data_IF_584506342289
#
_entry.id   IF_584506342289
#
_cell.length_a   1.000
_cell.length_b   1.000
_cell.length_c   1.000
_cell.angle_alpha   90.00
_cell.angle_beta   90.00
_cell.angle_gamma   90.00
#
_symmetry.space_group_name_H-M   'P 1'
#
loop_
_entity.id
_entity.type
_entity.pdbx_description
1 polymer ?
#
# COMPACT_ATOMS: atom_id res chain seq x y z
N UNK A 1 0.46 15.17 -9.08
CA UNK A 1 1.31 14.95 -7.83
C UNK A 1 2.01 13.37 -7.79
N UNK A 2 2.95 12.78 -6.75
CA UNK A 2 3.66 11.24 -6.69
C UNK A 2 3.41 11.12 -4.99
N UNK A 3 2.76 10.07 -4.99
CA UNK A 3 2.59 10.04 -3.51
C UNK A 3 4.18 9.86 -2.59
N UNK A 4 4.36 9.70 -1.21
CA UNK A 4 5.42 10.25 -0.32
C UNK A 4 5.95 8.71 -0.45
N UNK A 5 7.28 8.30 -1.31
CA UNK A 5 8.21 7.09 -0.88
C UNK A 5 7.82 6.37 0.39
N UNK A 6 8.13 5.16 0.99
CA UNK A 6 8.22 4.89 1.82
C UNK A 6 9.91 4.54 2.26
N UNK A 7 10.10 4.03 3.28
CA UNK A 7 9.60 3.22 4.39
C UNK A 7 8.32 4.25 5.65
N UNK A 8 7.49 3.61 5.46
CA UNK A 8 6.93 4.81 6.65
C UNK A 8 6.63 3.35 8.07
N UNK A 9 6.11 4.70 9.04
CA UNK A 9 6.31 4.00 10.36
C UNK A 9 5.01 4.73 11.17
N UNK A 10 4.19 3.94 12.44
CA UNK A 10 3.09 4.51 13.34
C UNK A 10 4.22 5.18 14.18
N UNK A 11 3.56 5.88 14.86
CA UNK A 11 3.94 6.71 16.11
C UNK A 11 3.10 7.04 16.93
N UNK A 12 2.74 6.72 18.33
CA UNK A 12 1.60 7.34 19.19
C UNK A 12 0.61 6.24 19.13
N UNK A 13 0.41 5.88 17.95
CA UNK A 13 -0.76 4.90 17.82
C UNK A 13 -1.57 5.45 16.65
N UNK A 14 -1.83 6.55 16.18
CA UNK A 14 -2.15 7.46 15.42
C UNK A 14 -1.32 8.36 14.84
N UNK A 15 -0.52 8.44 14.42
CA UNK A 15 0.33 9.51 13.53
C UNK A 15 0.83 7.93 12.76
N UNK A 16 1.28 8.31 11.09
CA UNK A 16 2.10 7.85 10.53
C UNK A 16 3.31 8.92 9.87
N UNK A 17 4.51 8.28 9.94
CA UNK A 17 5.60 9.24 9.66
C UNK A 17 6.44 8.68 8.58
N UNK A 18 7.00 9.51 7.93
CA UNK A 18 8.45 8.50 7.08
C UNK A 18 9.64 8.20 8.22
N UNK A 19 10.16 7.43 7.64
CA UNK A 19 11.34 6.72 8.43
C UNK A 19 12.15 7.19 7.95
N UNK A 20 13.23 7.54 8.99
CA UNK A 20 15.02 7.85 8.40
C UNK A 20 15.22 8.10 9.47
N UNK A 21 17.10 7.33 9.03
CA UNK A 21 17.78 6.64 10.10
C UNK A 21 18.18 7.89 11.21
N UNK A 22 17.69 7.41 12.88
CA UNK A 22 17.79 8.48 14.13
C UNK A 22 17.14 9.91 14.46
N UNK A 23 15.69 9.59 13.26
CA UNK A 23 14.60 11.14 13.30
C UNK A 23 13.61 10.78 12.78
N UNK A 24 12.57 11.12 13.77
CA UNK A 24 11.01 11.07 13.14
C UNK A 24 10.79 11.84 11.96
N UNK A 25 10.89 11.41 10.83
CA UNK A 25 10.57 11.77 9.19
C UNK A 25 9.16 12.46 9.18
N UNK A 26 8.93 13.03 8.14
CA UNK A 26 8.38 13.78 7.83
C UNK A 26 6.74 13.32 8.42
N UNK A 27 5.52 14.27 8.85
CA UNK A 27 4.45 13.61 9.06
C UNK A 27 3.57 13.10 7.86
N UNK A 28 2.95 12.32 7.70
CA UNK A 28 2.29 11.42 6.56
C UNK A 28 0.80 11.66 6.77
N UNK A 29 0.30 11.33 8.00
CA UNK A 29 -1.29 10.86 7.84
C UNK A 29 -1.63 10.80 9.40
N UNK A 30 -2.49 11.67 10.15
CA UNK A 30 -3.02 11.37 11.71
C UNK A 30 -4.48 10.31 10.89
N UNK A 31 -4.55 9.25 11.89
CA UNK A 31 -6.00 8.52 11.83
C UNK A 31 -6.68 8.71 12.85
N UNK A 32 -7.86 9.10 12.64
CA UNK A 32 -9.15 9.38 13.57
C UNK A 32 -10.01 8.29 13.65
N UNK A 33 -10.15 7.49 14.75
CA UNK A 33 -11.49 6.86 14.92
C UNK A 33 -11.67 7.06 16.38
N UNK A 34 -13.08 6.14 16.47
CA UNK A 34 -13.97 6.20 17.98
C UNK A 34 -13.49 5.38 18.73
N UNK A 35 -12.26 4.55 18.53
CA UNK A 35 -11.43 3.39 19.52
C UNK A 35 -10.18 3.79 19.11
N UNK A 36 -9.22 3.83 20.75
CA UNK A 36 -7.99 3.46 20.58
C UNK A 36 -7.00 2.28 20.17
N UNK A 37 -7.82 1.38 20.19
CA UNK A 37 -7.28 0.14 19.21
C UNK A 37 -7.67 0.41 17.89
N UNK A 38 -8.86 0.41 17.42
CA UNK A 38 -8.85 0.99 15.76
C UNK A 38 -7.71 1.65 15.13
N UNK A 39 -7.31 3.33 16.30
CA UNK A 39 -6.75 3.57 15.98
C UNK A 39 -5.46 3.40 15.76
N UNK A 40 -5.25 2.58 16.29
CA UNK A 40 -3.79 1.65 16.48
C UNK A 40 -3.90 1.09 15.30
N UNK A 41 -5.06 -0.21 15.41
CA UNK A 41 -4.95 -0.91 13.90
C UNK A 41 -4.74 -0.49 12.68
N UNK A 42 -5.25 0.66 12.47
CA UNK A 42 -5.16 1.35 10.71
C UNK A 42 -4.01 2.07 11.06
N UNK A 43 -3.46 2.67 12.40
CA UNK A 43 -2.08 3.39 11.76
C UNK A 43 -1.08 2.38 11.39
N UNK A 44 -1.21 1.36 12.13
CA UNK A 44 -0.19 -0.02 11.50
C UNK A 44 -0.61 -0.61 10.10
N UNK A 45 -1.90 -0.75 9.87
CA UNK A 45 -2.15 -0.86 8.23
C UNK A 45 -1.49 0.15 7.24
N UNK A 46 -1.65 1.82 7.70
CA UNK A 46 -1.32 3.12 6.69
C UNK A 46 -0.39 2.38 6.71
N UNK A 47 0.79 2.66 8.08
CA UNK A 47 2.41 2.38 7.86
C UNK A 47 2.83 1.30 7.00
N UNK A 48 2.26 0.26 6.88
CA UNK A 48 2.46 -1.07 5.78
C UNK A 48 2.34 -0.74 4.54
N UNK A 49 1.41 0.50 4.47
CA UNK A 49 1.38 0.54 2.87
C UNK A 49 1.83 0.25 1.80
N UNK A 50 3.13 1.27 2.11
CA UNK A 50 4.37 0.52 0.95
C UNK A 50 5.01 -0.55 0.78
N UNK A 51 5.24 -1.24 2.16
CA UNK A 51 5.84 -2.72 1.91
C UNK A 51 4.78 -3.72 1.46
N UNK A 52 3.70 -3.51 1.56
CA UNK A 52 2.56 -4.09 0.91
C UNK A 52 1.97 -3.84 -0.62
N UNK A 53 2.34 -2.89 -1.24
CA UNK A 53 2.64 -2.48 -2.38
C UNK A 53 3.81 -2.94 -3.28
N UNK A 54 5.24 -2.92 -2.55
CA UNK A 54 6.09 -3.95 -2.93
C UNK A 54 5.99 -5.76 -2.94
N UNK A 55 5.14 -5.82 -2.05
CA UNK A 55 4.57 -7.16 -2.38
C UNK A 55 4.11 -8.14 -2.84
N UNK A 56 2.64 -7.13 -3.32
CA UNK A 56 2.20 -7.16 -4.42
C UNK A 56 2.59 -6.95 -5.97
N UNK A 57 3.63 -6.07 -5.80
CA UNK A 57 4.50 -6.07 -7.31
C UNK A 57 5.08 -6.95 -7.16
N UNK A 58 6.05 -7.51 -6.48
CA UNK A 58 6.86 -8.64 -5.87
C UNK A 58 5.70 -10.05 -6.75
N UNK A 59 4.61 -10.03 -5.99
CA UNK A 59 4.06 -10.86 -6.42
C UNK A 59 2.99 -11.23 -8.34
N UNK A 60 3.16 -9.98 -8.52
CA UNK A 60 2.50 -10.17 -9.87
C UNK A 60 3.43 -10.27 -10.67
N UNK A 61 4.90 -10.17 -10.79
CA UNK A 61 6.18 -10.94 -11.00
C UNK A 61 6.29 -12.30 -11.28
N UNK A 62 6.23 -12.68 -9.73
CA UNK A 62 6.39 -13.91 -9.79
C UNK A 62 4.81 -14.79 -10.68
N UNK A 63 4.00 -14.12 -10.80
CA UNK A 63 2.72 -15.01 -11.49
C UNK A 63 2.57 -14.85 -12.45
N UNK A 64 3.40 -13.29 -13.65
CA UNK A 64 3.30 -13.02 -14.63
C UNK A 64 3.63 -14.70 -15.42
N UNK A 65 3.09 -15.14 -16.77
CA UNK A 65 3.22 -15.83 -17.41
C UNK A 65 3.07 -17.17 -16.60
N UNK A 66 1.80 -17.60 -16.38
CA UNK A 66 1.02 -18.61 -15.75
C UNK A 66 -0.20 -18.15 -16.19
N UNK A 67 -0.89 -16.96 -16.77
CA UNK A 67 -2.41 -17.11 -16.87
C UNK A 67 -3.13 -17.78 -17.67
N UNK A 68 -1.85 -18.49 -18.50
CA UNK A 68 -3.08 -19.56 -19.70
C UNK A 68 -2.41 -21.02 -19.28
N UNK A 69 -1.81 -21.03 -17.87
CA UNK A 69 -1.29 -22.32 -17.44
C UNK A 69 -2.77 -23.03 -17.27
N UNK A 70 -2.89 -24.42 -17.88
CA UNK A 70 -4.12 -25.15 -17.35
C UNK A 70 -3.78 -25.85 -16.31
N UNK A 71 -3.03 -25.88 -16.17
CA UNK A 71 -2.45 -26.66 -14.51
C UNK A 71 -2.96 -25.73 -13.34
N UNK A 72 -3.07 -24.61 -13.73
CA UNK A 72 -3.07 -23.47 -12.47
C UNK A 72 -4.18 -23.09 -12.48
N UNK A 73 -5.04 -23.40 -11.99
CA UNK A 73 -6.55 -23.01 -12.07
C UNK A 73 -6.83 -21.21 -11.03
N UNK A 74 -7.30 -20.57 -11.98
CA UNK A 74 -7.25 -18.91 -11.33
C UNK A 74 -6.35 -18.58 -11.40
N UNK A 75 -5.48 -18.23 -11.86
CA UNK A 75 -4.00 -17.79 -11.77
C UNK A 75 -4.67 -16.42 -12.17
N UNK A 76 -4.95 -16.48 -13.85
CA UNK A 76 -5.17 -14.93 -14.54
C UNK A 76 -6.56 -13.90 -13.73
N UNK A 77 -7.40 -14.57 -12.67
CA UNK A 77 -8.01 -14.04 -11.95
C UNK A 77 -7.21 -13.17 -10.54
N UNK A 78 -6.49 -13.90 -10.22
CA UNK A 78 -5.28 -13.38 -9.26
C UNK A 78 -4.44 -12.39 -9.14
N UNK A 79 -3.96 -12.29 -10.48
CA UNK A 79 -3.38 -11.56 -11.42
C UNK A 79 -3.98 -10.49 -11.49
N UNK A 80 -5.20 -10.70 -12.23
CA UNK A 80 -6.15 -9.47 -12.58
C UNK A 80 -6.54 -8.54 -11.26
N UNK A 81 -6.62 -9.26 -10.04
CA UNK A 81 -6.92 -8.79 -8.61
C UNK A 81 -5.65 -7.71 -8.47
N UNK A 82 -4.45 -8.66 -8.51
CA UNK A 82 -3.15 -7.56 -7.95
C UNK A 82 -2.97 -6.69 -8.56
N UNK A 83 -2.96 -6.41 -10.36
CA UNK A 83 -2.88 -5.43 -10.79
C UNK A 83 -4.05 -4.32 -10.39
N UNK A 84 -5.71 -5.03 -10.11
CA UNK A 84 -6.70 -3.61 -9.75
C UNK A 84 -6.01 -2.97 -8.90
N UNK A 85 -5.05 -3.47 -7.81
CA UNK A 85 -4.99 -2.89 -6.70
C UNK A 85 -3.92 -2.06 -6.89
N UNK A 86 -2.31 -2.78 -6.92
CA UNK A 86 -1.39 -2.12 -7.79
C UNK A 86 -2.12 -0.48 -8.43
N UNK A 87 -3.03 -0.87 -9.61
CA UNK A 87 -3.25 0.53 -10.17
C UNK A 87 -3.84 1.56 -9.19
N UNK A 88 -4.87 0.76 -8.41
CA UNK A 88 -5.80 1.91 -7.27
C UNK A 88 -4.72 2.51 -6.47
N UNK A 89 -3.41 1.63 -6.25
CA UNK A 89 -2.46 2.99 -5.14
C UNK A 89 -1.57 3.62 -6.04
N UNK A 90 -1.45 3.53 -7.23
CA UNK A 90 -0.67 4.56 -8.06
C UNK A 90 -1.25 5.60 -9.03
N UNK A 91 -1.95 5.07 -9.58
CA UNK A 91 -2.96 5.98 -10.30
C UNK A 91 -3.83 7.37 -10.43
N UNK A 92 -3.67 7.71 -8.80
CA UNK A 92 -4.56 8.73 -7.91
C UNK A 92 -3.83 10.13 -8.39
N UNK A 93 -3.72 10.96 -9.38
CA UNK A 93 -2.69 11.98 -9.28
C UNK A 93 -2.93 12.69 -10.82
N UNK A 94 -3.97 13.25 -11.20
CA UNK A 94 -4.84 13.71 -11.97
C UNK A 94 -6.11 13.94 -12.43
N UNK A 95 -5.77 15.19 -11.33
CA UNK A 95 -6.87 16.11 -11.47
C UNK A 95 -6.82 16.49 -13.09
N UNK A 96 -7.80 16.42 -13.93
CA UNK A 96 -8.51 17.28 -14.80
C UNK A 96 -9.45 17.65 -14.52
N UNK A 97 -8.94 19.20 -14.96
CA UNK A 97 -10.31 20.46 -14.64
C UNK A 97 -10.31 20.85 -16.14
N UNK A 98 -11.97 20.81 -16.35
CA UNK A 98 -11.83 21.53 -17.51
C UNK A 98 -11.91 23.19 -17.44
#
# INVERSE_FOLDING_TARGET
MRHTQGPWHNVANTEIRARFANQNGDHIATVWANGESESAANARLIAAAPDLLEALIMAELFILGFEDDETQKGISNKLLQIRAAISKATKGGRNANP
#
